data_IF_088327579616
#
_entry.id   IF_088327579616
#
_cell.length_a   1.000
_cell.length_b   1.000
_cell.length_c   1.000
_cell.angle_alpha   90.00
_cell.angle_beta   90.00
_cell.angle_gamma   90.00
#
_symmetry.space_group_name_H-M   'P 1'
#
loop_
_entity.id
_entity.type
_entity.pdbx_description
1 polymer ?
#
# COMPACT_ATOMS: atom_id res chain seq x y z
N UNK A 1 -45.03 16.37 65.70
CA UNK A 1 -46.16 15.97 64.43
C UNK A 1 -45.79 16.33 63.09
N UNK A 2 -46.07 16.34 62.14
CA UNK A 2 -46.01 16.31 60.56
C UNK A 2 -45.10 16.90 59.95
N UNK A 3 -44.71 16.10 58.99
CA UNK A 3 -44.39 15.19 57.77
C UNK A 3 -43.34 16.48 56.64
N UNK A 4 -42.73 16.17 55.87
CA UNK A 4 -42.71 15.70 54.43
C UNK A 4 -41.67 16.68 53.93
N UNK A 5 -40.21 16.43 53.43
CA UNK A 5 -39.49 16.49 52.27
C UNK A 5 -39.42 17.70 50.84
N UNK A 6 -38.17 17.37 50.89
CA UNK A 6 -37.63 17.82 49.25
C UNK A 6 -36.29 18.02 49.17
N UNK A 7 -36.22 17.02 47.95
CA UNK A 7 -34.72 16.84 47.47
C UNK A 7 -33.67 17.73 47.16
N UNK A 8 -32.44 17.85 47.40
CA UNK A 8 -31.61 18.87 47.58
C UNK A 8 -30.50 18.03 46.17
N UNK A 9 -30.55 18.51 44.78
CA UNK A 9 -30.24 18.24 43.49
C UNK A 9 -28.19 18.69 43.98
N UNK A 10 -27.50 17.61 43.96
CA UNK A 10 -25.72 18.05 43.39
C UNK A 10 -25.65 19.32 42.63
N UNK A 11 -25.01 20.15 42.92
CA UNK A 11 -24.55 20.93 41.46
C UNK A 11 -23.06 20.82 41.67
N UNK A 12 -22.81 20.28 40.62
CA UNK A 12 -20.93 20.43 39.80
C UNK A 12 -21.30 21.57 38.94
N UNK A 13 -20.11 22.17 39.30
CA UNK A 13 -19.33 23.34 38.20
C UNK A 13 -19.25 22.69 36.76
N UNK A 14 -19.48 23.69 35.96
CA UNK A 14 -19.03 23.47 34.44
C UNK A 14 -17.94 24.26 34.19
N UNK A 15 -17.06 22.82 33.71
CA UNK A 15 -15.42 23.15 33.56
C UNK A 15 -15.79 23.74 31.84
N UNK A 16 -15.60 24.71 31.28
CA UNK A 16 -15.46 25.81 29.90
C UNK A 16 -14.66 24.06 29.27
N UNK A 17 -15.28 23.65 28.21
CA UNK A 17 -14.11 22.88 27.30
C UNK A 17 -13.32 24.28 26.29
N UNK A 18 -11.92 24.23 26.35
CA UNK A 18 -11.04 24.86 25.27
C UNK A 18 -11.22 24.96 23.52
N UNK A 19 -12.17 25.83 23.73
CA UNK A 19 -12.47 26.15 21.86
C UNK A 19 -11.02 25.55 21.00
N UNK A 20 -11.53 24.78 19.63
CA UNK A 20 -10.60 24.23 18.70
C UNK A 20 -10.33 25.19 18.05
N UNK A 21 -9.24 25.81 17.38
CA UNK A 21 -8.91 26.91 16.49
C UNK A 21 -9.90 27.04 15.01
N UNK A 22 -10.52 27.84 14.69
CA UNK A 22 -10.80 28.19 13.38
C UNK A 22 -10.21 27.39 12.04
N UNK A 23 -10.83 26.63 11.90
CA UNK A 23 -10.48 25.80 10.20
C UNK A 23 -10.10 27.09 9.61
N UNK A 24 -9.29 27.29 8.75
CA UNK A 24 -9.05 28.58 7.47
C UNK A 24 -10.24 28.12 6.27
N UNK A 25 -10.63 29.15 6.00
CA UNK A 25 -11.43 29.11 4.36
C UNK A 25 -10.82 28.60 3.44
N UNK A 26 -11.57 27.81 2.47
CA UNK A 26 -10.83 26.98 1.55
C UNK A 26 -9.85 27.59 0.52
N UNK A 27 -10.96 28.86 0.66
CA UNK A 27 -10.21 30.46 -0.42
C UNK A 27 -8.81 30.68 0.31
N UNK A 28 -8.42 30.84 1.52
CA UNK A 28 -7.31 30.96 1.93
C UNK A 28 -6.15 30.21 1.54
N UNK A 29 -6.24 29.16 1.28
CA UNK A 29 -5.33 27.95 1.34
C UNK A 29 -5.00 27.82 0.01
N UNK A 30 -6.00 27.81 -0.86
CA UNK A 30 -5.94 28.27 -2.35
C UNK A 30 -5.17 29.11 -2.40
N UNK A 31 -5.06 30.52 -2.30
CA UNK A 31 -3.97 31.54 -2.15
C UNK A 31 -2.98 31.54 -2.02
N UNK A 32 -3.01 30.71 -0.47
CA UNK A 32 -1.83 30.62 0.17
C UNK A 32 -0.92 29.52 -0.65
N UNK A 33 -1.65 28.62 -1.15
CA UNK A 33 -0.82 27.45 -2.69
C UNK A 33 -0.26 28.06 -3.75
N UNK A 34 -1.13 29.35 -3.93
CA UNK A 34 -0.76 29.58 -5.57
C UNK A 34 0.57 30.86 -4.74
N UNK A 35 0.77 31.35 -3.59
CA UNK A 35 1.43 32.44 -3.20
C UNK A 35 2.93 31.66 -3.47
N UNK A 36 3.19 30.21 -2.76
CA UNK A 36 3.50 29.59 -2.74
C UNK A 36 4.31 28.53 -4.08
N UNK A 37 3.70 28.39 -4.82
CA UNK A 37 4.08 28.07 -6.51
C UNK A 37 4.56 29.65 -7.42
N UNK A 38 4.30 30.16 -7.09
CA UNK A 38 4.48 31.74 -7.53
C UNK A 38 6.29 32.00 -7.23
N UNK A 39 6.78 31.23 -5.68
CA UNK A 39 7.72 31.98 -5.01
C UNK A 39 8.63 30.24 -4.91
N UNK A 40 8.16 29.50 -5.62
CA UNK A 40 9.09 27.85 -5.83
C UNK A 40 9.30 27.62 -6.76
N UNK A 41 10.22 27.36 -7.46
CA UNK A 41 10.19 26.74 -9.07
C UNK A 41 9.74 25.12 -9.14
N UNK A 42 10.43 24.63 -8.29
CA UNK A 42 10.29 22.94 -8.13
C UNK A 42 8.04 22.83 -7.57
N UNK A 43 8.18 23.79 -7.04
CA UNK A 43 6.59 23.92 -6.62
C UNK A 43 5.69 24.00 -7.67
N UNK A 44 6.31 25.07 -8.49
CA UNK A 44 5.61 25.61 -10.01
C UNK A 44 5.66 24.52 -10.97
N UNK A 45 6.56 23.54 -10.98
CA UNK A 45 6.71 22.98 -12.32
C UNK A 45 5.91 21.48 -11.60
N UNK A 46 5.53 21.14 -10.26
CA UNK A 46 4.20 19.97 -9.97
C UNK A 46 3.64 20.57 -10.01
N UNK A 47 2.83 21.74 -9.96
CA UNK A 47 1.58 22.87 -10.04
C UNK A 47 0.98 22.53 -11.35
N UNK A 48 2.33 22.87 -12.56
CA UNK A 48 1.66 22.80 -14.03
C UNK A 48 1.30 21.68 -14.18
N UNK A 49 2.37 20.42 -13.68
CA UNK A 49 1.69 18.76 -13.89
C UNK A 49 0.67 18.40 -13.87
N UNK A 50 0.04 18.96 -12.10
CA UNK A 50 -0.99 18.75 -11.67
C UNK A 50 -2.09 19.44 -12.34
N UNK A 51 -1.99 20.42 -12.67
CA UNK A 51 -2.98 20.95 -13.52
C UNK A 51 -3.38 20.52 -14.80
N UNK A 52 -2.10 20.09 -15.75
CA UNK A 52 -2.16 19.54 -16.97
C UNK A 52 -2.89 18.31 -16.85
N UNK A 53 -2.74 17.44 -15.74
CA UNK A 53 -3.14 15.88 -15.73
C UNK A 53 -4.31 16.26 -15.55
N UNK A 54 -4.96 16.87 -14.34
CA UNK A 54 -5.91 17.11 -14.19
C UNK A 54 -6.80 17.40 -15.43
N UNK A 55 -6.53 18.57 -16.12
CA UNK A 55 -7.18 19.08 -17.05
C UNK A 55 -7.56 17.77 -18.43
N UNK A 56 -6.41 17.00 -18.58
CA UNK A 56 -6.43 15.65 -19.28
C UNK A 56 -7.87 15.16 -18.52
N UNK A 57 -7.85 14.66 -17.53
CA UNK A 57 -8.49 13.64 -17.21
C UNK A 57 -9.81 14.42 -16.95
N UNK A 58 -10.54 15.63 -16.82
CA UNK A 58 -11.23 16.37 -17.01
C UNK A 58 -12.10 15.81 -18.48
N UNK A 59 -11.07 16.57 -19.40
CA UNK A 59 -11.11 16.51 -20.80
C UNK A 59 -12.15 14.82 -21.20
N UNK A 60 -11.41 13.88 -20.87
CA UNK A 60 -11.21 12.14 -20.96
C UNK A 60 -12.81 12.17 -20.40
N UNK A 61 -13.12 12.33 -19.30
CA UNK A 61 -14.09 12.09 -18.96
C UNK A 61 -15.16 12.90 -19.19
N UNK A 62 -15.56 14.20 -20.33
CA UNK A 62 -16.02 15.26 -20.90
C UNK A 62 -16.31 14.24 -22.52
N UNK A 63 -15.80 13.75 -22.83
CA UNK A 63 -15.60 12.99 -23.86
C UNK A 63 -16.66 12.10 -24.02
N UNK A 64 -16.46 11.48 -22.70
CA UNK A 64 -17.37 10.25 -22.19
C UNK A 64 -19.22 10.58 -21.83
N UNK A 65 -18.95 11.70 -21.41
CA UNK A 65 -20.82 12.51 -21.03
C UNK A 65 -21.35 12.22 -22.43
N UNK A 66 -21.22 12.66 -23.45
CA UNK A 66 -22.36 12.42 -25.25
C UNK A 66 -23.12 11.04 -25.16
N UNK A 67 -22.38 10.02 -24.73
CA UNK A 67 -23.51 8.72 -24.38
C UNK A 67 -22.97 8.28 -22.50
N UNK A 68 -24.34 8.34 -22.42
CA UNK A 68 -24.62 8.28 -20.64
C UNK A 68 -23.98 7.11 -20.07
N UNK A 69 -22.94 7.08 -20.42
CA UNK A 69 -22.37 5.51 -19.58
C UNK A 69 -21.01 6.17 -19.53
N UNK A 70 -19.68 6.06 -18.76
CA UNK A 70 -18.48 6.11 -19.11
C UNK A 70 -17.42 5.35 -19.28
N UNK A 71 -17.30 5.25 -20.12
CA UNK A 71 -16.21 4.32 -21.00
C UNK A 71 -14.81 3.42 -20.29
N UNK A 72 -14.78 2.20 -20.66
CA UNK A 72 -13.73 1.64 -19.72
C UNK A 72 -12.72 2.11 -19.78
N UNK A 73 -12.36 2.81 -20.71
CA UNK A 73 -11.32 3.98 -21.35
C UNK A 73 -10.92 4.98 -20.56
N UNK A 74 -11.89 5.44 -20.41
CA UNK A 74 -12.24 7.17 -19.82
C UNK A 74 -11.31 6.51 -18.24
N UNK A 75 -12.25 5.43 -17.76
CA UNK A 75 -11.57 5.08 -16.27
C UNK A 75 -10.61 4.46 -16.11
N UNK A 76 -9.78 3.79 -17.01
CA UNK A 76 -8.20 4.07 -17.11
C UNK A 76 -7.28 4.77 -16.91
N UNK A 77 -7.68 5.69 -17.87
CA UNK A 77 -6.76 6.56 -17.99
C UNK A 77 -7.13 7.81 -16.92
N UNK A 78 -8.29 8.08 -16.30
CA UNK A 78 -8.11 8.68 -15.14
C UNK A 78 -7.45 7.88 -14.07
N UNK A 79 -7.67 6.25 -14.03
CA UNK A 79 -6.81 5.75 -13.19
C UNK A 79 -5.36 6.11 -12.76
N UNK A 80 -4.71 5.60 -14.32
CA UNK A 80 -3.67 6.01 -14.73
C UNK A 80 -3.02 7.54 -14.25
N UNK A 81 -3.93 8.95 -14.30
CA UNK A 81 -3.76 9.91 -14.37
C UNK A 81 -3.36 9.90 -12.51
N UNK A 82 -4.32 9.49 -12.06
CA UNK A 82 -4.22 9.32 -10.79
C UNK A 82 -3.06 9.09 -9.98
N UNK A 83 -2.57 7.34 -10.78
CA UNK A 83 -1.36 6.84 -10.18
C UNK A 83 0.07 7.38 -10.88
N UNK A 84 -0.03 8.34 -11.46
CA UNK A 84 1.20 9.47 -12.10
C UNK A 84 1.24 9.94 -11.04
N UNK A 85 0.36 10.63 -10.96
CA UNK A 85 -0.01 11.69 -9.56
C UNK A 85 0.76 11.50 -8.88
N UNK A 86 0.10 10.42 -8.37
CA UNK A 86 0.46 9.98 -6.53
C UNK A 86 2.43 9.45 -6.85
N UNK A 87 2.93 9.28 -8.34
CA UNK A 87 4.32 8.76 -8.28
C UNK A 87 5.27 10.43 -7.95
N UNK A 88 4.14 11.24 -8.43
CA UNK A 88 4.97 12.94 -8.52
C UNK A 88 4.74 13.57 -7.08
N UNK A 89 4.14 13.17 -6.37
CA UNK A 89 3.69 13.66 -5.16
C UNK A 89 4.64 12.94 -4.30
N UNK A 90 4.95 11.72 -3.96
CA UNK A 90 5.71 10.39 -3.66
C UNK A 90 7.67 11.15 -3.86
N UNK A 91 7.36 11.31 -5.18
CA UNK A 91 8.94 12.04 -5.53
C UNK A 91 9.10 13.42 -5.22
N UNK A 92 8.45 14.23 -5.18
CA UNK A 92 8.38 15.64 -4.59
C UNK A 92 8.49 15.23 -3.11
N UNK A 93 7.90 14.49 -2.43
CA UNK A 93 7.75 14.55 -0.85
C UNK A 93 9.02 13.89 -0.73
N UNK A 94 9.93 12.71 -1.13
CA UNK A 94 11.19 12.80 -1.23
C UNK A 94 12.37 13.24 -1.48
N UNK A 95 11.88 14.42 -2.38
CA UNK A 95 13.40 14.96 -2.70
C UNK A 95 13.11 16.49 -2.08
N UNK A 96 11.96 16.73 -1.43
CA UNK A 96 12.11 17.97 -0.13
C UNK A 96 12.57 17.56 0.83
N UNK A 97 12.15 15.88 1.50
CA UNK A 97 12.66 15.19 2.49
C UNK A 97 14.41 14.87 2.32
N UNK A 98 15.09 14.80 1.58
CA UNK A 98 16.47 14.32 1.23
C UNK A 98 17.10 14.80 2.29
N UNK A 99 16.61 15.48 2.59
CA UNK A 99 18.05 16.42 3.71
C UNK A 99 17.24 16.23 5.79
N UNK A 100 15.70 15.92 5.29
CA UNK A 100 15.46 15.83 6.57
C UNK A 100 15.50 14.02 6.95
N UNK A 101 16.07 13.48 6.03
CA UNK A 101 15.72 11.93 6.09
C UNK A 101 17.91 11.58 6.67
N UNK A 102 18.01 12.10 7.79
CA UNK A 102 19.25 12.03 8.52
C UNK A 102 19.95 10.45 8.21
N UNK A 103 19.60 9.88 7.45
CA UNK A 103 19.84 8.16 7.13
C UNK A 103 19.88 8.28 5.74
N UNK A 104 20.52 8.04 4.91
CA UNK A 104 20.32 7.66 3.00
C UNK A 104 20.35 6.48 3.48
N UNK A 105 20.84 5.15 3.97
CA UNK A 105 20.34 3.80 3.99
C UNK A 105 18.88 3.77 3.95
N UNK A 106 18.15 4.81 4.85
CA UNK A 106 16.23 4.60 4.95
C UNK A 106 15.63 4.99 3.56
N UNK A 107 16.33 6.57 3.19
CA UNK A 107 15.78 6.96 1.70
C UNK A 107 15.94 5.92 0.49
N UNK A 108 16.97 5.37 0.76
CA UNK A 108 17.18 3.99 -0.20
C UNK A 108 16.12 2.85 -0.48
N UNK A 109 15.93 2.60 0.75
CA UNK A 109 14.99 1.75 0.88
C UNK A 109 13.74 2.10 0.87
N UNK A 110 13.22 3.21 0.82
CA UNK A 110 11.68 3.70 1.07
C UNK A 110 11.73 3.26 -0.44
N UNK A 111 12.70 4.09 -1.23
CA UNK A 111 12.91 4.61 -2.74
C UNK A 111 12.57 3.01 -3.34
N UNK A 112 13.38 1.96 -3.24
CA UNK A 112 13.03 0.64 -3.42
C UNK A 112 11.82 -0.26 -3.14
N UNK A 113 11.05 0.58 -2.07
CA UNK A 113 9.52 -0.14 -1.82
C UNK A 113 9.32 0.42 -2.35
N UNK A 114 8.77 2.03 -2.80
CA UNK A 114 7.86 2.45 -3.83
C UNK A 114 7.91 1.63 -5.01
N UNK A 115 8.98 1.69 -5.76
CA UNK A 115 9.11 1.28 -6.40
C UNK A 115 8.95 -0.17 -7.20
N UNK A 116 9.04 -0.95 -6.21
CA UNK A 116 8.75 -2.19 -6.31
C UNK A 116 6.91 -2.53 -6.03
N UNK A 117 6.49 -1.64 -5.11
CA UNK A 117 5.10 -1.31 -5.09
C UNK A 117 4.36 -1.04 -6.40
N UNK A 118 5.16 -0.05 -7.37
CA UNK A 118 4.79 0.19 -8.42
C UNK A 118 4.87 -1.01 -9.90
N UNK A 119 6.07 -1.65 -9.55
CA UNK A 119 6.08 -3.28 -10.17
C UNK A 119 4.80 -3.60 -10.25
N UNK A 120 4.78 -4.28 -8.77
CA UNK A 120 3.48 -4.72 -8.94
C UNK A 120 2.06 -4.48 -9.06
N UNK A 121 1.63 -3.39 -9.21
CA UNK A 121 0.60 -2.68 -9.63
C UNK A 121 0.62 -3.02 -11.43
N UNK A 122 2.06 -2.92 -11.53
CA UNK A 122 2.06 -3.42 -13.19
C UNK A 122 1.60 -4.12 -13.23
N UNK A 123 2.54 -5.60 -12.83
CA UNK A 123 1.95 -6.54 -12.91
C UNK A 123 0.63 -6.88 -12.75
N UNK A 124 -0.11 -6.36 -11.84
CA UNK A 124 -1.53 -6.72 -12.15
C UNK A 124 -2.44 -6.06 -13.20
N UNK A 125 -1.60 -5.03 -13.45
CA UNK A 125 -1.81 -4.51 -14.62
C UNK A 125 -2.20 -5.46 -16.68
N UNK A 126 -1.17 -5.80 -16.32
CA UNK A 126 -0.62 -7.22 -17.18
C UNK A 126 -1.91 -8.15 -16.32
N UNK A 127 -1.85 -8.75 -15.60
CA UNK A 127 -3.12 -9.50 -15.02
C UNK A 127 -4.55 -9.27 -15.68
N UNK A 128 -5.04 -8.21 -15.77
CA UNK A 128 -6.07 -7.79 -15.75
C UNK A 128 -6.30 -7.83 -17.53
N UNK A 129 -5.52 -7.73 -18.02
CA UNK A 129 -5.34 -8.19 -19.68
C UNK A 129 -5.62 -9.01 -19.93
N UNK A 130 -4.93 -10.43 -19.24
CA UNK A 130 -5.00 -11.52 -19.42
C UNK A 130 -6.60 -11.92 -19.34
N UNK A 131 -6.86 -11.56 -17.70
CA UNK A 131 -8.35 -12.25 -17.33
C UNK A 131 -9.37 -11.17 -18.61
N UNK A 132 -9.07 -10.58 -19.22
CA UNK A 132 -9.68 -9.87 -20.47
C UNK A 132 -10.14 -10.86 -21.34
N UNK A 133 -8.64 -11.51 -21.59
CA UNK A 133 -8.23 -12.87 -22.91
C UNK A 133 -8.98 -13.36 -21.91
N UNK A 134 -9.05 -13.97 -21.10
CA UNK A 134 -10.12 -15.50 -20.78
C UNK A 134 -11.42 -15.03 -20.62
N UNK A 135 -11.74 -14.09 -20.50
CA UNK A 135 -13.30 -13.69 -20.86
C UNK A 135 -13.73 -13.52 -22.37
N UNK A 136 -13.10 -12.98 -22.38
CA UNK A 136 -13.47 -13.45 -24.63
C UNK A 136 -13.56 -14.37 -25.13
N UNK A 137 -12.62 -15.19 -24.38
CA UNK A 137 -12.43 -16.63 -24.94
C UNK A 137 -13.87 -17.29 -24.06
N UNK A 138 -14.36 -16.63 -22.80
CA UNK A 138 -15.42 -17.50 -22.17
C UNK A 138 -16.71 -16.89 -23.29
N UNK A 139 -16.70 -15.87 -23.98
CA UNK A 139 -17.51 -15.48 -24.75
C UNK A 139 -17.86 -16.72 -26.28
N UNK A 140 -16.94 -17.15 -26.78
CA UNK A 140 -16.93 -18.23 -27.90
C UNK A 140 -17.36 -19.30 -27.16
N UNK A 141 -17.02 -19.78 -26.37
CA UNK A 141 -17.78 -21.30 -25.33
C UNK A 141 -19.71 -20.61 -25.38
N UNK A 142 -19.94 -19.64 -25.15
CA UNK A 142 -21.36 -18.83 -25.01
C UNK A 142 -21.81 -19.31 -26.44
N UNK A 143 -21.02 -18.39 -27.41
CA UNK A 143 -21.70 -19.05 -28.41
C UNK A 143 -21.51 -20.36 -29.54
N UNK A 144 -20.82 -20.83 -28.74
CA UNK A 144 -20.67 -22.33 -29.67
C UNK A 144 -22.05 -23.07 -28.79
N UNK A 145 -22.31 -22.95 -27.21
CA UNK A 145 -23.56 -23.72 -26.14
C UNK A 145 -24.52 -22.95 -27.44
N UNK A 146 -24.87 -21.78 -27.73
CA UNK A 146 -26.17 -21.78 -28.68
C UNK A 146 -26.18 -22.40 -29.70
N UNK A 147 -25.21 -21.73 -30.38
CA UNK A 147 -25.33 -22.64 -32.14
C UNK A 147 -25.62 -24.30 -31.92
N UNK A 148 -24.81 -25.22 -30.92
CA UNK A 148 -25.46 -26.44 -30.76
C UNK A 148 -26.53 -26.75 -30.34
N UNK A 149 -27.21 -25.57 -29.61
CA UNK A 149 -28.79 -25.87 -29.67
C UNK A 149 -29.61 -25.69 -31.17
N UNK A 150 -29.02 -24.19 -31.56
CA UNK A 150 -29.39 -23.97 -32.72
C UNK A 150 -29.72 -25.07 -33.73
N UNK A 151 -28.45 -25.51 -33.57
CA UNK A 151 -28.10 -26.96 -34.92
C UNK A 151 -28.84 -28.17 -34.32
N UNK A 152 -28.81 -28.47 -33.30
CA UNK A 152 -29.81 -29.99 -32.45
C UNK A 152 -31.32 -29.63 -32.82
N UNK A 153 -32.15 -28.11 -32.76
CA UNK A 153 -32.92 -28.24 -32.77
C UNK A 153 -33.69 -27.94 -34.51
N UNK A 154 -32.53 -27.99 -35.55
CA UNK A 154 -32.81 -27.61 -36.98
C UNK A 154 -32.92 -29.04 -37.17
N UNK A 155 -33.73 -29.53 -38.11
CA UNK A 155 -34.17 -30.39 -38.54
C UNK A 155 -33.09 -31.47 -39.66
N UNK A 156 -33.66 -32.80 -38.95
CA UNK A 156 -32.12 -33.59 -39.66
C UNK A 156 -32.32 -34.20 -40.72
N UNK A 157 -32.39 -33.61 -42.02
CA UNK A 157 -32.41 -33.01 -43.57
C UNK A 157 -30.55 -32.70 -43.65
N UNK A 158 -30.22 -32.05 -43.26
CA UNK A 158 -28.73 -31.73 -42.94
C UNK A 158 -27.99 -32.97 -43.49
N UNK A 159 -27.02 -32.78 -44.17
CA UNK A 159 -25.86 -34.46 -44.69
C UNK A 159 -25.42 -34.24 -43.24
N UNK A 160 -24.90 -35.34 -42.65
CA UNK A 160 -24.22 -35.58 -41.35
C UNK A 160 -23.01 -34.72 -41.53
N UNK A 161 -22.59 -34.73 -42.34
CA UNK A 161 -20.86 -33.99 -42.23
C UNK A 161 -21.11 -32.21 -42.24
N UNK A 162 -22.14 -32.03 -42.32
CA UNK A 162 -22.46 -30.56 -42.05
C UNK A 162 -23.00 -30.60 -40.62
N UNK A 163 -23.39 -31.29 -39.87
CA UNK A 163 -24.02 -30.58 -38.50
C UNK A 163 -22.92 -30.17 -37.53
N UNK A 164 -23.46 -29.22 -36.85
CA UNK A 164 -22.97 -28.80 -36.16
C UNK A 164 -21.50 -28.21 -36.15
N UNK A 165 -21.18 -27.60 -37.54
CA UNK A 165 -20.19 -26.77 -38.41
C UNK A 165 -20.03 -25.71 -37.79
N UNK A 166 -21.30 -24.80 -37.42
CA UNK A 166 -21.06 -23.31 -36.96
C UNK A 166 -20.56 -23.74 -35.39
N UNK A 167 -20.95 -24.73 -34.30
CA UNK A 167 -20.54 -24.93 -33.14
C UNK A 167 -19.13 -25.29 -32.99
N UNK A 168 -18.76 -26.25 -33.83
CA UNK A 168 -17.25 -26.86 -34.03
C UNK A 168 -16.11 -25.62 -34.57
N UNK A 169 -17.06 -24.25 -35.31
CA UNK A 169 -16.01 -23.62 -35.68
C UNK A 169 -15.96 -22.48 -34.53
N UNK A 170 -16.64 -22.35 -33.75
CA UNK A 170 -16.54 -21.87 -32.40
C UNK A 170 -15.64 -22.27 -31.43
N UNK A 171 -15.66 -23.49 -31.26
CA UNK A 171 -14.99 -24.42 -30.36
C UNK A 171 -13.40 -24.36 -30.59
N UNK A 172 -13.20 -24.28 -32.44
CA UNK A 172 -11.99 -24.10 -32.56
C UNK A 172 -11.71 -23.07 -32.65
N UNK A 173 -12.08 -21.62 -32.28
CA UNK A 173 -11.63 -20.19 -32.32
C UNK A 173 -11.55 -19.89 -31.00
N UNK A 174 -12.51 -20.96 -29.99
CA UNK A 174 -11.77 -21.08 -28.80
C UNK A 174 -10.52 -21.61 -28.19
N UNK A 175 -10.47 -23.05 -28.82
CA UNK A 175 -8.48 -23.58 -29.31
C UNK A 175 -8.16 -22.58 -29.19
N UNK A 176 -8.27 -22.05 -30.55
CA UNK A 176 -6.83 -21.02 -31.27
C UNK A 176 -6.65 -19.90 -30.42
N UNK A 177 -7.61 -19.28 -29.26
CA UNK A 177 -7.49 -18.23 -28.86
C UNK A 177 -6.21 -18.47 -27.89
N UNK A 178 -5.92 -19.68 -27.41
CA UNK A 178 -4.90 -20.62 -26.57
C UNK A 178 -5.02 -19.57 -24.92
N UNK A 179 -3.69 -19.50 -24.52
CA UNK A 179 -3.59 -19.57 -22.89
C UNK A 179 -3.32 -17.99 -22.73
N UNK A 180 -4.51 -17.48 -21.93
CA UNK A 180 -4.58 -16.07 -21.85
C UNK A 180 -2.95 -15.88 -20.84
N UNK A 181 -2.35 -16.59 -20.59
CA UNK A 181 -0.89 -16.66 -19.63
C UNK A 181 0.13 -16.66 -20.13
N UNK A 182 0.93 -15.77 -20.95
CA UNK A 182 2.28 -15.91 -21.45
C UNK A 182 3.22 -15.93 -20.79
N UNK A 183 4.17 -16.47 -21.71
CA UNK A 183 6.07 -16.78 -21.03
C UNK A 183 6.04 -15.07 -20.49
N UNK A 184 6.00 -14.14 -21.06
CA UNK A 184 6.44 -12.64 -20.49
C UNK A 184 5.60 -11.80 -19.42
N UNK A 185 4.40 -12.64 -19.10
CA UNK A 185 3.30 -12.90 -17.95
C UNK A 185 4.11 -13.63 -17.02
N UNK A 186 4.48 -14.67 -17.27
CA UNK A 186 5.15 -15.53 -15.79
C UNK A 186 6.64 -14.92 -15.86
N UNK A 187 7.52 -14.18 -16.48
CA UNK A 187 8.73 -13.75 -16.07
C UNK A 187 8.41 -12.58 -15.67
N UNK A 188 7.01 -11.80 -15.78
CA UNK A 188 6.43 -10.15 -14.72
C UNK A 188 6.48 -11.20 -14.04
N UNK A 189 5.45 -12.12 -13.86
CA UNK A 189 5.20 -12.31 -12.04
C UNK A 189 6.50 -12.92 -11.01
N UNK A 190 7.16 -13.70 -11.74
CA UNK A 190 8.46 -13.97 -11.14
C UNK A 190 9.72 -12.75 -10.81
N UNK A 191 9.51 -11.95 -11.46
CA UNK A 191 10.66 -10.79 -11.36
C UNK A 191 9.77 -9.93 -9.97
N UNK A 192 7.87 -9.90 -10.34
CA UNK A 192 7.93 -8.92 -8.96
C UNK A 192 7.75 -9.68 -7.26
N UNK A 193 7.97 -11.10 -7.78
CA UNK A 193 7.80 -12.02 -6.71
C UNK A 193 8.74 -11.59 -6.12
N UNK A 194 9.84 -12.35 -6.69
CA UNK A 194 11.30 -12.07 -6.10
C UNK A 194 11.81 -10.63 -5.54
N UNK A 195 11.43 -9.46 -6.70
CA UNK A 195 12.09 -8.15 -5.80
C UNK A 195 10.80 -8.08 -4.18
N UNK A 196 9.63 -8.43 -4.18
CA UNK A 196 9.26 -8.29 -2.89
C UNK A 196 9.44 -9.06 -1.96
N UNK A 197 10.49 -10.49 -2.19
CA UNK A 197 11.34 -11.45 -1.27
C UNK A 197 12.45 -10.68 -0.72
N UNK A 198 12.75 -10.01 -1.82
CA UNK A 198 14.31 -9.21 -1.46
C UNK A 198 14.02 -8.07 -0.45
N UNK A 199 12.65 -7.52 -0.96
CA UNK A 199 12.29 -6.38 -0.08
C UNK A 199 12.08 -6.78 1.43
N UNK A 200 11.35 -7.44 1.40
CA UNK A 200 10.72 -8.13 3.01
C UNK A 200 12.20 -8.41 3.71
N UNK A 201 13.13 -8.71 2.99
CA UNK A 201 14.58 -9.17 3.47
C UNK A 201 15.09 -7.96 4.26
N UNK A 202 15.32 -6.96 2.91
CA UNK A 202 16.16 -5.70 3.19
C UNK A 202 15.01 -5.14 4.83
N UNK A 203 13.88 -4.99 4.45
CA UNK A 203 13.07 -4.12 5.99
C UNK A 203 13.17 -5.19 7.13
N UNK A 204 13.56 -6.41 7.34
CA UNK A 204 13.82 -7.40 8.35
C UNK A 204 15.29 -7.42 8.98
N UNK A 205 16.23 -7.04 7.85
CA UNK A 205 17.64 -6.26 8.26
C UNK A 205 17.54 -5.67 9.03
N UNK A 206 16.75 -4.35 8.04
CA UNK A 206 16.69 -2.94 8.78
C UNK A 206 16.02 -2.65 10.32
N UNK A 207 15.17 -3.17 10.12
CA UNK A 207 14.19 -3.47 11.42
C UNK A 207 15.23 -3.75 12.79
N UNK A 208 15.92 -5.25 12.25
CA UNK A 208 16.54 -5.20 13.24
C UNK A 208 18.15 -4.90 13.93
N UNK A 209 18.65 -4.37 13.03
CA UNK A 209 19.39 -3.06 13.05
C UNK A 209 19.03 -1.56 13.83
N UNK A 210 17.51 -1.34 13.70
CA UNK A 210 17.10 -0.19 14.64
C UNK A 210 16.80 -0.51 15.74
N UNK A 211 16.47 -2.30 16.02
CA UNK A 211 15.82 -2.18 17.24
C UNK A 211 17.53 -2.32 18.54
N UNK A 212 18.06 -3.40 17.79
CA UNK A 212 19.16 -2.72 18.42
C UNK A 212 20.07 -1.60 18.41
N UNK A 213 20.28 -0.55 17.90
CA UNK A 213 20.40 0.73 18.11
C UNK A 213 19.31 1.34 19.15
N UNK A 214 17.75 1.12 19.50
CA UNK A 214 17.40 1.35 20.48
C UNK A 214 17.07 0.69 21.84
N UNK A 215 17.70 -0.73 21.31
CA UNK A 215 18.26 -0.99 23.10
C UNK A 215 19.25 -0.46 23.30
N UNK A 216 20.84 -0.26 22.67
CA UNK A 216 21.71 0.36 23.34
C UNK A 216 21.11 1.99 23.66
N UNK A 217 20.63 2.87 23.21
CA UNK A 217 20.00 4.12 23.67
C UNK A 217 19.50 3.76 24.93
N UNK A 218 18.78 2.91 25.02
CA UNK A 218 18.24 2.42 26.59
C UNK A 218 19.36 2.28 27.75
N UNK A 219 20.29 1.16 27.19
CA UNK A 219 21.26 0.44 27.56
C UNK A 219 22.20 2.46 28.31
N UNK A 220 22.92 3.25 27.37
CA UNK A 220 23.69 4.13 27.31
C UNK A 220 22.42 5.34 28.45
N UNK A 221 21.37 5.18 28.61
CA UNK A 221 20.59 6.43 29.50
C UNK A 221 21.04 5.69 30.75
N UNK A 222 21.00 4.42 30.79
CA UNK A 222 20.95 3.74 32.41
C UNK A 222 22.52 4.31 32.67
N UNK A 223 23.20 3.88 32.06
CA UNK A 223 25.22 4.02 32.24
C UNK A 223 24.78 5.74 32.72
N UNK A 224 24.48 6.66 31.65
CA UNK A 224 24.93 7.72 31.97
C UNK A 224 23.72 8.57 33.23
N UNK A 225 22.87 8.24 33.49
CA UNK A 225 22.33 8.05 34.65
C UNK A 225 23.44 8.02 36.40
N UNK A 226 23.57 6.95 35.82
CA UNK A 226 24.52 6.02 37.00
C UNK A 226 25.72 6.85 37.47
N UNK A 227 26.40 7.05 36.34
CA UNK A 227 27.65 8.19 36.45
C UNK A 227 27.32 8.97 36.59
N UNK A 228 26.13 9.83 36.19
CA UNK A 228 25.75 11.23 36.81
C UNK A 228 25.40 11.18 38.25
N UNK A 229 24.88 10.07 38.72
CA UNK A 229 24.44 9.73 40.28
C UNK A 229 25.35 9.59 41.32
N UNK A 230 26.32 8.98 40.98
CA UNK A 230 27.44 8.42 41.59
C UNK A 230 28.25 9.54 41.32
N UNK A 231 29.05 10.71 40.27
CA UNK A 231 30.03 11.68 40.00
C UNK A 231 29.58 12.88 41.11
N UNK A 232 28.09 13.20 41.03
CA UNK A 232 27.65 13.73 42.41
C UNK A 232 27.13 13.82 43.95
N UNK A 233 27.08 12.54 44.24
CA UNK A 233 27.29 11.73 45.25
C UNK A 233 28.67 11.83 45.78
N UNK A 234 29.92 11.81 45.19
CA UNK A 234 31.03 12.26 45.44
C UNK A 234 31.64 13.85 45.44
N UNK A 235 31.12 14.38 44.47
CA UNK A 235 31.15 15.78 45.12
C UNK A 235 30.05 16.42 46.25
N UNK A 236 29.33 16.08 46.31
CA UNK A 236 28.67 16.68 47.84
C UNK A 236 29.32 16.01 49.21
N UNK A 237 29.97 14.43 48.65
CA UNK A 237 31.17 13.72 50.12
C UNK A 237 31.95 14.63 50.52
N UNK A 238 32.95 15.04 49.11
CA UNK A 238 33.83 15.63 49.13
C UNK A 238 33.38 17.27 49.85
N UNK A 239 32.29 18.04 49.15
CA UNK A 239 31.94 19.05 50.03
C UNK A 239 31.83 18.96 51.10
N UNK A 240 31.10 18.36 51.88
CA UNK A 240 31.29 17.90 53.41
C UNK A 240 32.50 17.79 53.87
N UNK A 241 33.10 17.28 53.90
CA UNK A 241 34.43 16.90 54.18
C UNK A 241 35.19 18.54 54.24
N UNK A 242 35.18 19.13 53.18
CA UNK A 242 35.98 20.57 52.86
C UNK A 242 35.18 21.80 54.06
N UNK A 243 33.81 21.24 53.93
CA UNK A 243 33.56 22.33 54.55
C UNK A 243 33.34 22.18 56.15
N UNK A 244 33.43 20.98 56.80
CA UNK A 244 34.38 20.77 58.04
C UNK A 244 35.19 20.98 58.24
N UNK A 245 36.51 21.18 57.47
CA UNK A 245 37.86 21.22 58.04
C UNK A 245 38.02 22.69 57.91
N UNK A 246 36.79 23.73 57.02
CA UNK A 246 37.86 24.71 56.27
C UNK A 246 36.95 26.13 57.69
N UNK A 247 37.92 26.86 57.39
CA UNK A 247 37.37 28.12 58.34
C UNK A 247 35.96 29.14 58.14
N UNK A 248 35.17 29.45 59.06
CA UNK A 248 33.60 30.35 58.60
C UNK A 248 33.47 30.48 57.14
N UNK A 249 34.22 31.44 56.69
CA UNK A 249 34.24 32.29 55.42
C UNK A 249 34.23 31.24 54.23
N UNK A 250 34.75 30.05 54.35
CA UNK A 250 35.89 29.72 53.27
C UNK A 250 34.38 28.23 53.28
N UNK A 251 33.30 27.91 54.11
CA UNK A 251 32.35 26.88 54.06
C UNK A 251 31.33 27.11 53.51
N UNK A 252 31.23 28.99 53.31
CA UNK A 252 29.93 29.65 52.95
C UNK A 252 30.24 29.54 51.57
N UNK A 253 31.50 29.84 51.33
CA UNK A 253 31.79 29.61 49.50
C UNK A 253 31.42 28.46 49.35
N UNK A 254 31.80 27.02 50.16
CA UNK A 254 31.81 25.88 49.29
C UNK A 254 30.27 25.42 49.79
N UNK A 255 29.45 26.22 50.41
CA UNK A 255 28.39 25.85 50.28
C UNK A 255 26.88 26.54 49.12
N UNK A 256 27.37 27.37 49.12
CA UNK A 256 27.08 28.19 47.59
C UNK A 256 27.23 27.53 46.51
N UNK A 257 28.76 27.06 46.33
CA UNK A 257 29.05 26.42 45.01
C UNK A 257 28.65 25.33 44.62
N UNK A 258 28.14 24.66 46.28
CA UNK A 258 27.11 22.94 45.68
C UNK A 258 25.97 23.27 45.61
N UNK A 259 25.54 24.70 45.61
CA UNK A 259 23.81 25.09 45.15
C UNK A 259 23.82 25.32 43.66
N UNK A 260 25.14 25.62 42.49
CA UNK A 260 24.61 25.28 41.47
C UNK A 260 23.30 24.72 41.00
N UNK A 261 22.56 25.35 40.82
CA UNK A 261 21.41 23.74 39.25
C UNK A 261 21.71 22.89 38.63
N UNK A 262 22.18 21.92 39.13
CA UNK A 262 22.28 20.85 38.70
C UNK A 262 21.20 20.05 37.68
N UNK A 263 20.19 20.62 37.41
CA UNK A 263 19.26 20.29 36.71
C UNK A 263 19.44 20.31 35.37
N UNK A 264 20.44 21.35 34.90
CA UNK A 264 20.31 21.89 33.46
C UNK A 264 21.43 20.67 32.76
N UNK A 265 22.79 20.20 33.14
CA UNK A 265 23.50 19.25 32.61
C UNK A 265 22.61 17.71 32.01
N UNK A 266 22.14 17.13 33.50
CA UNK A 266 20.88 16.32 33.07
C UNK A 266 20.17 16.09 32.21
N UNK A 267 19.23 17.74 32.03
CA UNK A 267 18.18 17.84 31.28
C UNK A 267 18.75 17.90 30.12
N UNK A 268 20.16 17.73 29.33
CA UNK A 268 20.68 18.40 27.98
C UNK A 268 20.93 16.75 27.61
N UNK A 269 21.35 15.67 28.18
CA UNK A 269 21.40 14.93 28.04
C UNK A 269 20.67 14.11 27.76
N UNK A 270 19.65 13.97 28.35
CA UNK A 270 18.66 13.35 28.29
C UNK A 270 17.57 13.47 27.26
N UNK A 271 17.41 14.90 27.10
CA UNK A 271 16.89 15.71 25.67
C UNK A 271 17.77 15.31 24.75
N UNK A 272 18.65 15.10 24.77
CA UNK A 272 19.41 14.91 23.25
C UNK A 272 19.30 13.37 23.05
N UNK A 273 18.93 12.70 24.29
CA UNK A 273 18.83 10.86 23.81
C UNK A 273 17.77 10.62 23.52
N UNK A 274 16.54 11.82 24.24
CA UNK A 274 15.04 11.30 23.89
C UNK A 274 15.10 11.74 22.43
N UNK A 275 15.50 12.99 21.74
CA UNK A 275 15.41 13.09 20.06
C UNK A 275 16.14 12.20 19.57
N UNK A 276 17.02 11.84 20.14
CA UNK A 276 17.58 10.70 19.11
C UNK A 276 17.05 9.03 18.92
N UNK A 277 16.53 9.26 19.93
CA UNK A 277 15.40 7.87 20.57
C UNK A 277 14.18 7.56 19.16
N UNK A 278 13.38 9.02 19.60
CA UNK A 278 12.31 9.19 18.43
C UNK A 278 12.96 9.31 17.36
N UNK A 279 13.55 10.07 16.67
CA UNK A 279 14.28 9.94 15.57
C UNK A 279 14.11 8.25 15.02
N UNK A 280 14.85 7.28 16.02
CA UNK A 280 14.96 5.98 15.77
C UNK A 280 13.29 5.35 15.79
N UNK A 281 12.34 5.80 16.82
CA UNK A 281 11.60 5.41 16.65
C UNK A 281 10.70 5.45 15.37
N UNK A 282 10.47 6.58 14.63
CA UNK A 282 9.87 6.98 13.85
C UNK A 282 10.33 6.21 12.82
N UNK A 283 11.63 5.99 12.43
CA UNK A 283 12.25 4.94 11.06
C UNK A 283 11.90 4.07 11.13
N UNK A 284 11.75 2.88 12.51
CA UNK A 284 11.33 2.24 12.46
C UNK A 284 10.01 1.77 12.27
N UNK A 285 9.21 2.77 12.45
CA UNK A 285 7.37 3.00 12.30
C UNK A 285 7.24 2.59 11.13
N UNK A 286 8.12 3.64 10.32
CA UNK A 286 7.60 3.32 8.88
C UNK A 286 9.07 2.40 7.79
N UNK A 287 9.80 1.78 8.46
CA UNK A 287 10.26 0.74 8.68
C UNK A 287 9.29 -0.97 8.36
N UNK A 288 8.42 -1.19 9.45
CA UNK A 288 7.21 -1.36 10.44
C UNK A 288 6.34 -1.41 8.77
N UNK A 289 5.55 -0.24 8.77
CA UNK A 289 5.03 0.07 7.63
C UNK A 289 4.67 -0.94 6.60
N UNK A 290 6.30 -0.34 5.86
CA UNK A 290 6.97 -1.29 4.70
C UNK A 290 6.86 -2.46 5.01
N UNK A 291 7.23 -2.73 5.95
CA UNK A 291 7.83 -4.43 6.39
C UNK A 291 5.90 -5.09 6.36
N UNK A 292 5.06 -4.32 7.02
CA UNK A 292 3.47 -5.15 6.52
C UNK A 292 2.91 -5.06 4.91
N UNK A 293 3.14 -4.15 4.48
CA UNK A 293 2.49 -3.89 3.35
C UNK A 293 3.52 -4.69 2.30
N UNK A 294 4.75 -5.09 2.37
CA UNK A 294 5.72 -6.22 1.47
C UNK A 294 5.01 -7.53 1.74
N UNK A 295 4.68 -7.85 3.09
CA UNK A 295 4.13 -8.90 3.48
C UNK A 295 2.86 -9.51 2.96
N UNK A 296 1.52 -8.76 2.89
CA UNK A 296 0.46 -8.73 2.55
C UNK A 296 0.58 -8.38 0.51
N UNK A 297 1.75 -8.11 -0.04
CA UNK A 297 1.95 -8.01 -1.31
C UNK A 297 2.58 -9.66 -2.00
N UNK A 298 3.59 -10.18 -0.79
CA UNK A 298 3.41 -11.36 -1.00
C UNK A 298 2.91 -12.41 -0.97
N UNK A 299 1.70 -12.30 0.01
CA UNK A 299 0.57 -13.44 0.40
C UNK A 299 -0.58 -13.18 -0.91
N UNK A 300 -0.65 -11.75 -1.31
CA UNK A 300 -1.73 -11.50 -2.51
C UNK A 300 -0.88 -12.80 -3.70
N UNK A 301 0.18 -12.04 -4.35
CA UNK A 301 0.58 -12.81 -5.23
C UNK A 301 1.05 -14.18 -5.05
N UNK A 302 1.32 -15.22 -4.21
CA UNK A 302 1.19 -16.52 -3.53
C UNK A 302 -0.44 -17.30 -3.81
N UNK A 303 -1.46 -16.25 -3.37
CA UNK A 303 -2.79 -16.30 -4.28
C UNK A 303 -3.33 -16.04 -5.49
N UNK A 304 -2.57 -15.35 -5.96
CA UNK A 304 -2.85 -15.17 -7.18
C UNK A 304 -1.44 -16.40 -7.95
N UNK A 305 -1.20 -17.25 -7.85
CA UNK A 305 -0.57 -17.93 -8.46
C UNK A 305 -1.68 -19.31 -8.19
N UNK A 306 -1.84 -19.51 -7.50
CA UNK A 306 -3.23 -20.41 -7.43
C UNK A 306 -4.33 -20.14 -7.88
N UNK A 307 -4.60 -19.40 -8.40
CA UNK A 307 -5.86 -18.80 -8.83
C UNK A 307 -5.50 -19.08 -10.53
N UNK A 308 -4.24 -18.48 -10.88
CA UNK A 308 -3.87 -18.59 -12.22
C UNK A 308 -3.89 -20.16 -12.35
N UNK A 309 -3.25 -21.02 -11.99
CA UNK A 309 -3.00 -22.12 -11.65
C UNK A 309 -4.25 -23.04 -12.37
N UNK A 310 -5.35 -22.24 -11.01
CA UNK A 310 -6.86 -23.21 -11.18
C UNK A 310 -7.39 -23.13 -13.01
N UNK A 311 -7.16 -21.65 -13.04
CA UNK A 311 -7.76 -20.55 -14.74
C UNK A 311 -6.86 -22.08 -15.65
N UNK A 312 -6.11 -22.09 -15.64
CA UNK A 312 -4.72 -22.64 -16.82
C UNK A 312 -5.98 -24.17 -16.99
N UNK A 313 -5.57 -25.00 -15.60
CA UNK A 313 -6.37 -26.27 -15.47
C UNK A 313 -7.89 -26.31 -16.28
N UNK A 314 -8.49 -25.21 -15.83
CA UNK A 314 -9.93 -25.18 -16.09
C UNK A 314 -10.13 -25.15 -18.06
N UNK A 315 -9.30 -24.05 -18.53
CA UNK A 315 -8.57 -23.66 -19.97
C UNK A 315 -8.24 -25.57 -20.48
N UNK A 316 -7.25 -25.83 -20.12
CA UNK A 316 -6.65 -27.34 -20.27
C UNK A 316 -7.81 -28.53 -20.40
N UNK A 317 -8.76 -28.37 -19.47
CA UNK A 317 -9.88 -28.82 -19.42
C UNK A 317 -11.08 -29.15 -20.42
N UNK A 318 -11.15 -27.72 -20.99
CA UNK A 318 -12.05 -27.32 -21.68
C UNK A 318 -11.66 -27.46 -23.47
N UNK A 319 -10.52 -27.32 -23.59
CA UNK A 319 -9.48 -27.76 -24.92
C UNK A 319 -9.61 -29.46 -25.42
N UNK A 320 -9.64 -29.96 -23.98
CA UNK A 320 -9.27 -31.77 -24.03
C UNK A 320 -11.02 -31.87 -24.60
N UNK A 321 -11.81 -30.94 -23.90
CA UNK A 321 -13.08 -31.46 -24.99
C UNK A 321 -13.65 -30.74 -26.08
N UNK A 322 -12.90 -29.88 -26.71
CA UNK A 322 -12.96 -29.40 -28.04
C UNK A 322 -12.09 -30.62 -28.67
N UNK A 323 -11.16 -31.07 -28.20
CA UNK A 323 -10.31 -31.86 -29.33
C UNK A 323 -11.15 -33.57 -28.91
N UNK A 324 -11.92 -33.19 -28.39
CA UNK A 324 -12.74 -34.80 -28.32
C UNK A 324 -13.90 -34.34 -29.39
N UNK A 325 -13.93 -33.65 -29.06
CA UNK A 325 -15.43 -33.04 -29.93
C UNK A 325 -15.34 -33.26 -31.68
N UNK A 326 -13.94 -32.68 -32.12
CA UNK A 326 -13.38 -32.78 -32.92
C UNK A 326 -13.45 -33.93 -34.06
N UNK A 327 -13.65 -35.22 -33.62
CA UNK A 327 -13.62 -36.83 -33.88
C UNK A 327 -14.97 -36.66 -34.88
N UNK A 328 -16.10 -36.47 -34.57
CA UNK A 328 -17.24 -37.26 -35.21
C UNK A 328 -18.11 -36.87 -34.84
N UNK A 329 -19.48 -36.73 -35.12
CA UNK A 329 -21.10 -36.04 -34.70
C UNK A 329 -21.08 -36.51 -33.40
N UNK A 330 -21.21 -37.76 -33.02
CA UNK A 330 -21.44 -37.92 -31.88
C UNK A 330 -20.30 -37.30 -30.51
N UNK A 331 -19.16 -37.65 -30.76
CA UNK A 331 -18.42 -36.70 -30.02
C UNK A 331 -18.74 -35.19 -29.74
N UNK A 332 -19.33 -34.77 -31.06
CA UNK A 332 -19.76 -33.17 -30.30
C UNK A 332 -20.36 -33.43 -29.16
N UNK A 333 -21.76 -33.89 -29.20
CA UNK A 333 -22.75 -33.59 -28.73
C UNK A 333 -22.05 -34.06 -27.46
N UNK A 334 -21.34 -35.27 -26.74
CA UNK A 334 -20.92 -35.39 -25.35
C UNK A 334 -19.42 -34.05 -25.17
N UNK A 335 -19.10 -34.19 -26.04
CA UNK A 335 -17.98 -32.71 -25.80
C UNK A 335 -18.56 -31.47 -25.05
N UNK A 336 -19.42 -30.92 -25.88
CA UNK A 336 -20.31 -29.80 -25.32
C UNK A 336 -21.14 -29.85 -24.12
N UNK A 337 -21.78 -31.40 -24.18
CA UNK A 337 -22.33 -31.28 -22.42
C UNK A 337 -21.11 -31.57 -21.66
N UNK A 338 -19.71 -31.85 -22.08
CA UNK A 338 -19.11 -31.65 -20.80
C UNK A 338 -18.45 -30.57 -21.08
N UNK A 339 -18.20 -29.50 -21.92
CA UNK A 339 -17.76 -28.04 -22.09
C UNK A 339 -19.07 -27.33 -21.19
N UNK A 340 -20.35 -27.59 -21.47
CA UNK A 340 -21.39 -27.07 -20.48
C UNK A 340 -21.21 -26.93 -19.04
N UNK A 341 -21.03 -28.25 -18.59
CA UNK A 341 -20.77 -28.35 -16.84
C UNK A 341 -19.11 -27.86 -16.20
N UNK A 342 -18.80 -27.88 -17.45
CA UNK A 342 -17.73 -26.61 -16.81
C UNK A 342 -17.24 -25.50 -17.08
N UNK A 343 -17.54 -24.86 -17.97
CA UNK A 343 -18.10 -23.25 -17.64
C UNK A 343 -18.61 -22.32 -17.18
N UNK A 344 -19.11 -23.52 -15.78
CA UNK A 344 -19.58 -22.38 -14.81
C UNK A 344 -18.48 -22.37 -13.38
N UNK A 345 -17.56 -23.22 -13.72
CA UNK A 345 -15.84 -23.36 -12.62
C UNK A 345 -15.35 -22.62 -13.53
N UNK A 346 -14.89 -22.95 -14.66
CA UNK A 346 -14.17 -21.66 -15.43
C UNK A 346 -14.08 -20.31 -15.14
N UNK A 347 -16.07 -19.64 -15.38
CA UNK A 347 -15.86 -18.76 -15.53
C UNK A 347 -15.68 -17.90 -13.79
N UNK A 348 -16.21 -19.00 -12.62
CA UNK A 348 -15.81 -18.53 -11.49
C UNK A 348 -14.29 -18.55 -10.87
N UNK A 349 -13.61 -19.26 -11.40
CA UNK A 349 -12.10 -19.29 -11.15
C UNK A 349 -11.41 -17.81 -12.00
N UNK A 350 -11.86 -17.89 -12.97
CA UNK A 350 -11.58 -16.02 -13.56
C UNK A 350 -12.07 -15.02 -12.80
N UNK A 351 -13.27 -15.23 -12.40
CA UNK A 351 -14.21 -13.60 -11.37
C UNK A 351 -13.14 -14.27 -10.35
N UNK A 352 -12.66 -15.16 -9.26
CA UNK A 352 -12.21 -15.26 -8.09
C UNK A 352 -10.41 -14.84 -8.56
N UNK A 353 -10.35 -15.10 -9.59
CA UNK A 353 -8.73 -14.57 -9.92
C UNK A 353 -8.50 -13.14 -10.20
N UNK A 354 -10.21 -12.59 -10.68
CA UNK A 354 -9.84 -10.69 -10.90
C UNK A 354 -10.51 -10.32 -10.02
N UNK A 355 -11.37 -10.75 -8.62
CA UNK A 355 -10.97 -9.86 -7.04
C UNK A 355 -9.65 -10.11 -6.96
N UNK A 356 -9.06 -11.05 -6.72
CA UNK A 356 -7.57 -11.27 -5.77
C UNK A 356 -7.06 -10.34 -6.30
N UNK A 357 -6.80 -9.77 -8.00
CA UNK A 357 -5.93 -8.92 -8.43
C UNK A 357 -6.15 -7.39 -8.22
N UNK A 358 -7.34 -6.96 -7.85
CA UNK A 358 -8.13 -6.09 -7.50
C UNK A 358 -8.00 -5.89 -6.58
N UNK A 359 -8.05 -7.01 -5.21
CA UNK A 359 -7.58 -6.74 -3.95
C UNK A 359 -6.34 -6.77 -3.64
N UNK A 360 -4.71 -6.77 -4.25
CA UNK A 360 -3.48 -6.54 -4.69
C UNK A 360 -3.19 -5.59 -5.12
N UNK A 361 -4.42 -5.30 -5.85
CA UNK A 361 -4.09 -3.57 -6.36
C UNK A 361 -4.34 -2.83 -5.40
N UNK A 362 -5.54 -2.93 -4.75
CA UNK A 362 -6.26 -1.80 -3.50
C UNK A 362 -4.96 -1.84 -2.42
N UNK A 363 -4.46 -2.90 -2.10
CA UNK A 363 -4.09 -3.39 -0.66
C UNK A 363 -2.47 -2.69 -0.78
N UNK A 364 -1.88 -3.08 -2.13
CA UNK A 364 -0.65 -1.91 -2.51
C UNK A 364 -0.94 -0.95 -2.54
N UNK A 365 -1.96 -0.22 -2.76
CA UNK A 365 -2.52 1.59 -2.79
C UNK A 365 -2.18 1.89 -1.39
N UNK A 366 -2.87 1.34 -0.53
CA UNK A 366 -3.02 1.13 0.81
C UNK A 366 -1.78 1.80 1.75
N UNK A 367 -1.07 0.46 1.14
CA UNK A 367 0.19 0.40 1.89
C UNK A 367 0.92 1.39 1.36
N UNK A 368 1.06 2.14 0.19
CA UNK A 368 1.91 3.04 -0.19
C UNK A 368 1.12 4.71 0.92
N UNK A 369 0.13 4.45 0.71
CA UNK A 369 -0.76 5.58 1.37
C UNK A 369 -0.10 5.55 3.23
N UNK A 370 -0.32 4.49 3.73
CA UNK A 370 0.57 4.01 4.93
C UNK A 370 1.51 4.78 5.28
N UNK A 371 2.65 4.25 4.68
CA UNK A 371 4.00 4.77 4.69
C UNK A 371 4.27 5.80 4.61
N UNK A 372 3.50 6.62 3.26
CA UNK A 372 3.67 7.98 2.89
C UNK A 372 3.15 8.82 4.10
N UNK A 373 2.56 8.36 4.91
CA UNK A 373 1.75 9.26 6.00
C UNK A 373 2.64 9.24 6.78
N UNK A 374 3.28 7.80 7.47
CA UNK A 374 4.45 7.44 8.55
C UNK A 374 5.46 8.83 8.22
N UNK A 375 6.10 8.44 6.52
CA UNK A 375 7.22 9.45 6.14
C UNK A 375 6.83 10.80 6.57
N UNK A 376 5.47 11.35 6.47
CA UNK A 376 4.58 12.88 6.65
C UNK A 376 4.97 12.94 8.27
N UNK A 377 4.14 12.01 8.73
CA UNK A 377 4.34 12.41 10.42
C UNK A 377 5.31 12.10 11.44
N UNK A 378 6.52 11.90 11.11
CA UNK A 378 8.20 11.99 11.48
C UNK A 378 8.79 12.81 10.50
N UNK A 379 9.04 13.74 10.49
CA UNK A 379 9.87 14.90 10.14
C UNK A 379 11.10 14.95 10.24
N UNK A 380 11.98 14.21 11.87
CA UNK A 380 11.94 14.67 12.59
C UNK A 380 11.78 14.88 14.00
#
# INVERSE_FOLDING_TARGET
MGNSSSSGSNRRPETSEPALPPEAAPAEELSSYEAACRSDPELRTFDTTLQRRTSRAISTLAVGVEVRSLSLDSLREVTGCLLDMNQEVVRVILDCKKDIWKSPELFDLVEDYFESSLHTLDFCTALDKCLKRARDSQLLLHVALQRFDDEEDADAAAAPSARYARTLHELRQFKAAGDPFTDEFFAAFQAVYRQQLTMLEKLQQRKHRLDKKVKTIKAWRRVSSIIFATTFAAVLICSVVAAAIAAPPVAAALAAAAAVPLGSMGKWIDSLLKGYQDALRGQKEVVSAMQVGTFIAIKDLDSIRVLINRVEVEISSMIDCVEFAERDEEAVKFGVEEIKKKLENFMKSVEDLGEQADRCSRDIRRARTVVLQRIIRHPN
#
